data_IF_786692903353
#
_entry.id   IF_786692903353
#
_cell.length_a   1.000
_cell.length_b   1.000
_cell.length_c   1.000
_cell.angle_alpha   90.00
_cell.angle_beta   90.00
_cell.angle_gamma   90.00
#
_symmetry.space_group_name_H-M   'P 1'
#
loop_
_entity.id
_entity.type
_entity.pdbx_description
1 polymer ?
#
# COMPACT_ATOMS: atom_id res chain seq x y z
N UNK A 1 25.59 -0.69 -10.90
CA UNK A 1 26.20 -0.84 -9.31
C UNK A 1 25.90 0.52 -8.52
N UNK A 2 24.70 0.67 -8.31
CA UNK A 2 24.29 1.65 -7.06
C UNK A 2 23.01 1.66 -5.90
N UNK A 3 22.31 1.15 -6.57
CA UNK A 3 20.33 1.01 -5.56
C UNK A 3 20.56 0.01 -4.68
N UNK A 4 21.25 -0.99 -5.05
CA UNK A 4 21.08 -2.30 -4.52
C UNK A 4 21.84 -1.66 -2.85
N UNK A 5 22.81 -1.28 -2.83
CA UNK A 5 23.67 -0.41 -1.28
C UNK A 5 22.83 0.10 -1.07
N UNK A 6 21.86 1.03 -1.61
CA UNK A 6 21.13 1.95 -0.97
C UNK A 6 19.76 1.03 -0.20
N UNK A 7 18.86 -0.03 -0.68
CA UNK A 7 17.95 -0.27 -0.66
C UNK A 7 18.69 -1.12 0.47
N UNK A 8 19.87 -1.61 0.73
CA UNK A 8 20.90 -2.92 1.68
C UNK A 8 20.65 -1.48 3.15
N UNK A 9 21.43 -0.81 2.86
CA UNK A 9 21.33 0.35 3.95
C UNK A 9 19.91 0.80 4.50
N UNK A 10 19.15 0.70 3.35
CA UNK A 10 17.66 1.19 3.91
C UNK A 10 16.78 0.17 5.14
N UNK A 11 16.85 -1.59 4.51
CA UNK A 11 16.67 -2.42 5.49
C UNK A 11 17.38 -2.83 6.69
N UNK A 12 18.69 -2.43 6.64
CA UNK A 12 19.37 -2.07 7.42
C UNK A 12 19.32 -1.16 9.06
N UNK A 13 18.78 0.19 8.07
CA UNK A 13 18.80 1.06 9.25
C UNK A 13 17.28 1.93 9.50
N UNK A 14 16.12 1.15 8.96
CA UNK A 14 14.85 1.22 8.96
C UNK A 14 13.91 0.91 10.17
N UNK A 15 14.47 -0.22 10.74
CA UNK A 15 14.29 -0.96 11.70
C UNK A 15 14.76 -0.22 13.24
N UNK A 16 16.08 0.14 12.80
CA UNK A 16 16.82 0.80 14.03
C UNK A 16 15.99 2.35 13.86
N UNK A 17 15.77 3.20 12.81
CA UNK A 17 15.20 4.17 13.20
C UNK A 17 13.68 4.22 14.09
N UNK A 18 12.74 2.94 13.10
CA UNK A 18 11.39 2.60 14.06
C UNK A 18 11.91 2.65 15.23
N UNK A 19 12.91 2.02 15.82
CA UNK A 19 12.80 1.59 17.43
C UNK A 19 13.29 3.15 18.16
N UNK A 20 14.05 3.82 17.25
CA UNK A 20 14.64 5.25 17.76
C UNK A 20 13.39 6.09 17.51
N UNK A 21 12.75 6.14 16.98
CA UNK A 21 11.66 7.02 16.62
C UNK A 21 10.61 6.40 17.62
N UNK A 22 10.69 5.30 17.99
CA UNK A 22 9.07 3.91 19.38
C UNK A 22 10.11 5.03 20.76
N UNK A 23 11.27 4.66 20.95
CA UNK A 23 11.81 4.83 22.23
C UNK A 23 12.06 6.78 22.85
N UNK A 24 12.23 7.27 21.55
CA UNK A 24 11.96 8.46 22.19
C UNK A 24 11.09 9.65 21.76
N UNK A 25 10.02 9.04 20.97
CA UNK A 25 9.06 9.41 21.15
C UNK A 25 8.14 9.95 22.25
N UNK A 26 6.85 10.84 22.55
CA UNK A 26 6.48 11.50 23.66
C UNK A 26 4.99 10.77 23.55
N UNK A 27 4.63 9.81 22.37
CA UNK A 27 3.43 8.99 22.45
C UNK A 27 2.93 8.45 23.79
N UNK A 28 1.78 8.46 23.48
CA UNK A 28 0.64 7.97 24.74
C UNK A 28 1.12 6.49 25.27
N UNK A 29 1.30 6.29 25.87
CA UNK A 29 1.80 5.04 26.87
C UNK A 29 0.59 3.53 26.21
N UNK A 30 -0.76 4.20 25.75
CA UNK A 30 -1.28 2.70 25.29
C UNK A 30 -1.21 2.97 23.64
N UNK A 31 -0.73 3.97 22.92
CA UNK A 31 -0.40 4.36 22.08
C UNK A 31 0.77 2.92 21.49
N UNK A 32 2.33 3.19 22.61
CA UNK A 32 3.30 2.84 22.51
C UNK A 32 2.94 1.27 22.50
N UNK A 33 2.16 0.69 23.34
CA UNK A 33 1.85 -0.78 23.86
C UNK A 33 0.64 -1.59 22.12
N UNK A 34 -0.05 -0.95 22.19
CA UNK A 34 -0.85 -1.25 20.85
C UNK A 34 0.04 -1.37 19.65
N UNK A 35 1.20 -0.48 19.39
CA UNK A 35 1.79 -0.79 18.01
C UNK A 35 3.03 -2.14 18.35
N UNK A 36 3.70 -2.18 19.32
CA UNK A 36 4.15 -3.06 19.66
C UNK A 36 3.74 -4.60 19.96
N UNK A 37 2.43 -4.31 20.05
CA UNK A 37 1.51 -5.83 20.15
C UNK A 37 1.39 -6.18 18.58
N UNK A 38 1.20 -5.08 17.66
CA UNK A 38 1.11 -5.36 16.11
C UNK A 38 2.42 -5.62 15.48
N UNK A 39 3.12 -5.37 15.54
CA UNK A 39 4.79 -5.67 15.54
C UNK A 39 4.81 -7.03 15.92
N UNK A 40 4.84 -7.43 17.11
CA UNK A 40 4.75 -8.50 17.66
C UNK A 40 4.16 -9.79 17.04
N UNK A 41 2.87 -9.63 16.77
CA UNK A 41 2.25 -10.70 15.68
C UNK A 41 2.13 -10.36 14.19
N UNK A 42 2.53 -9.26 13.63
CA UNK A 42 3.06 -9.14 12.48
C UNK A 42 4.27 -10.04 12.11
N UNK A 43 5.55 -9.98 13.43
CA UNK A 43 6.89 -10.31 13.44
C UNK A 43 6.26 -11.99 13.44
N UNK A 44 5.49 -12.66 14.60
CA UNK A 44 5.04 -14.12 14.80
C UNK A 44 4.42 -14.41 13.30
N UNK A 45 3.60 -13.52 12.58
CA UNK A 45 2.86 -14.24 11.31
C UNK A 45 4.38 -14.84 10.23
N UNK A 46 5.13 -13.32 10.43
CA UNK A 46 6.06 -13.43 9.34
C UNK A 46 7.07 -14.93 9.78
N UNK A 47 7.10 -15.03 11.37
CA UNK A 47 8.33 -16.31 11.51
C UNK A 47 7.40 -17.72 11.02
N UNK A 48 6.08 -17.83 11.58
CA UNK A 48 5.16 -18.83 11.63
C UNK A 48 4.63 -19.19 10.25
N UNK A 49 4.88 -18.14 8.98
CA UNK A 49 4.85 -18.40 7.80
C UNK A 49 6.10 -18.59 6.73
N UNK A 50 6.95 -17.72 7.20
CA UNK A 50 8.51 -17.49 6.49
C UNK A 50 9.53 -18.94 7.10
N UNK A 51 9.25 -19.74 8.17
CA UNK A 51 9.82 -20.47 8.51
C UNK A 51 10.10 -21.62 7.86
N UNK A 52 9.00 -22.30 7.38
CA UNK A 52 8.52 -23.16 6.35
C UNK A 52 8.88 -22.83 4.86
N UNK A 53 9.62 -21.70 4.49
CA UNK A 53 9.82 -20.82 3.28
C UNK A 53 11.25 -20.52 2.83
N UNK A 54 11.81 -20.69 4.11
CA UNK A 54 13.07 -20.97 4.61
C UNK A 54 13.99 -22.21 3.97
N UNK A 55 13.26 -22.97 4.92
CA UNK A 55 13.60 -24.29 4.63
C UNK A 55 13.35 -24.91 3.01
N UNK A 56 11.98 -24.44 2.32
CA UNK A 56 11.85 -25.04 1.18
C UNK A 56 12.62 -24.25 -0.03
N UNK A 57 13.33 -23.12 0.63
CA UNK A 57 13.67 -22.22 -0.72
C UNK A 57 15.26 -23.14 -0.72
N UNK A 58 16.19 -23.05 0.71
CA UNK A 58 17.48 -23.58 0.78
C UNK A 58 17.15 -25.14 0.38
N UNK A 59 16.52 -26.15 1.16
CA UNK A 59 15.90 -27.50 0.24
C UNK A 59 16.41 -27.20 -0.95
N UNK A 60 15.31 -26.25 -1.85
CA UNK A 60 14.99 -26.56 -3.16
C UNK A 60 15.95 -25.90 -3.49
N UNK A 61 17.04 -24.72 -3.34
CA UNK A 61 18.35 -23.82 -3.48
C UNK A 61 19.67 -25.36 -3.85
N UNK A 62 19.73 -25.88 -2.77
CA UNK A 62 20.51 -26.67 -2.73
C UNK A 62 20.53 -27.97 -3.45
N UNK A 63 19.24 -28.59 -3.55
CA UNK A 63 18.92 -29.63 -5.01
C UNK A 63 19.28 -29.53 -6.44
N UNK A 64 19.03 -27.72 -6.38
CA UNK A 64 19.64 -27.09 -8.03
C UNK A 64 20.68 -27.48 -7.52
N UNK A 65 21.61 -26.85 -7.04
CA UNK A 65 23.07 -26.50 -6.93
C UNK A 65 24.02 -27.92 -6.92
N UNK A 66 23.57 -28.99 -6.24
CA UNK A 66 23.56 -30.52 -6.34
C UNK A 66 23.26 -31.32 -8.04
N UNK A 67 22.26 -30.84 -8.63
CA UNK A 67 21.77 -31.24 -10.05
C UNK A 67 22.43 -30.54 -11.06
N UNK A 68 23.08 -29.19 -11.02
CA UNK A 68 24.09 -28.59 -11.29
C UNK A 68 25.63 -28.71 -11.34
N UNK A 69 25.65 -29.77 -10.34
CA UNK A 69 27.30 -30.09 -10.05
C UNK A 69 27.34 -31.85 -10.70
N UNK A 70 26.46 -32.34 -10.56
CA UNK A 70 25.78 -33.75 -11.06
C UNK A 70 25.96 -33.18 -12.99
N UNK A 71 25.90 -32.60 -13.19
CA UNK A 71 25.73 -32.15 -14.89
C UNK A 71 26.71 -31.71 -15.46
N UNK A 72 27.92 -31.24 -14.67
CA UNK A 72 29.71 -30.87 -14.98
C UNK A 72 30.35 -31.75 -14.59
N UNK A 73 30.71 -32.80 -14.56
CA UNK A 73 31.38 -33.59 -15.40
C UNK A 73 31.18 -34.81 -15.69
N UNK A 74 31.37 -34.65 -17.32
CA UNK A 74 31.77 -35.35 -18.09
C UNK A 74 31.74 -35.20 -19.81
N UNK A 75 32.68 -35.41 -20.79
CA UNK A 75 32.45 -34.97 -21.90
C UNK A 75 32.22 -36.60 -22.71
N UNK A 76 31.58 -36.57 -23.72
CA UNK A 76 31.33 -37.46 -24.90
C UNK A 76 30.95 -39.19 -24.52
N UNK A 77 29.91 -39.23 -24.87
CA UNK A 77 29.64 -40.49 -25.28
C UNK A 77 29.42 -41.44 -24.20
N UNK A 78 27.79 -41.80 -24.02
CA UNK A 78 27.13 -42.85 -23.82
C UNK A 78 25.15 -43.16 -24.24
N UNK A 79 25.16 -43.58 -25.01
CA UNK A 79 23.73 -43.72 -24.98
C UNK A 79 23.14 -44.69 -23.92
N UNK A 80 22.22 -44.75 -22.71
CA UNK A 80 21.55 -45.66 -23.00
C UNK A 80 20.65 -45.32 -21.45
N UNK A 81 18.79 -45.40 -22.17
CA UNK A 81 17.74 -45.46 -20.55
C UNK A 81 18.09 -45.22 -19.34
N UNK A 82 16.69 -44.30 -19.00
CA UNK A 82 16.96 -44.14 -17.62
C UNK A 82 15.76 -43.94 -17.74
N UNK A 83 14.56 -44.71 -18.35
CA UNK A 83 13.43 -44.38 -18.19
C UNK A 83 12.76 -45.55 -17.50
N UNK A 84 12.94 -46.08 -16.49
CA UNK A 84 12.33 -47.08 -15.95
C UNK A 84 12.92 -48.02 -14.62
N UNK A 85 12.60 -46.27 -13.68
CA UNK A 85 12.81 -46.65 -12.02
C UNK A 85 11.81 -45.24 -11.48
N UNK A 86 10.78 -45.85 -11.17
CA UNK A 86 10.08 -44.93 -10.79
C UNK A 86 8.31 -45.24 -10.33
N UNK A 87 8.41 -46.52 -11.06
CA UNK A 87 7.40 -47.54 -10.37
C UNK A 87 7.76 -48.63 -9.71
N UNK A 88 7.67 -48.78 -8.46
CA UNK A 88 7.50 -49.60 -7.28
C UNK A 88 8.46 -49.52 -6.07
N UNK A 89 8.18 -48.32 -5.30
CA UNK A 89 8.39 -48.22 -3.96
C UNK A 89 6.82 -47.81 -3.08
N UNK A 90 5.66 -48.40 -3.09
CA UNK A 90 5.19 -48.62 -1.98
C UNK A 90 4.06 -49.39 -2.28
N UNK A 91 3.99 -50.58 -1.42
CA UNK A 91 2.43 -51.36 -2.09
C UNK A 91 3.11 -52.62 -1.69
N UNK A 92 3.49 -53.57 -0.66
CA UNK A 92 3.40 -54.87 -0.16
C UNK A 92 1.94 -54.59 0.65
N UNK A 93 0.88 -55.58 0.56
CA UNK A 93 0.45 -56.69 1.60
C UNK A 93 -1.06 -56.80 1.56
N UNK A 94 -1.57 -57.42 0.85
CA UNK A 94 -2.34 -58.63 0.93
C UNK A 94 -2.63 -59.36 0.39
N UNK A 95 -2.08 -61.04 0.27
CA UNK A 95 -2.68 -62.32 -0.24
C UNK A 95 -3.42 -62.83 -1.14
N UNK A 96 -2.82 -63.49 -2.40
CA UNK A 96 -3.67 -64.71 -1.91
C UNK A 96 -2.64 -65.50 -2.41
N UNK A 97 -2.62 -67.16 -2.19
CA UNK A 97 -1.78 -67.98 -2.18
C UNK A 97 -1.33 -68.91 -3.55
N UNK A 98 -0.56 -70.23 -3.34
CA UNK A 98 0.43 -70.65 -4.26
C UNK A 98 0.09 -71.11 -5.25
N UNK A 99 1.01 -71.38 -5.80
CA UNK A 99 1.80 -72.86 -6.28
C UNK A 99 1.59 -72.50 -8.03
N UNK A 100 2.45 -72.78 -8.56
CA UNK A 100 2.67 -73.74 -9.99
C UNK A 100 4.90 -74.31 -9.98
N UNK A 101 4.80 -75.41 -9.87
CA UNK A 101 5.27 -76.01 -9.80
C UNK A 101 5.95 -75.88 -11.73
N UNK A 102 8.04 -76.51 -11.57
CA UNK A 102 8.80 -75.97 -12.70
C UNK A 102 8.21 -76.98 -13.76
N UNK A 103 8.70 -76.21 -15.09
CA UNK A 103 9.23 -76.57 -16.34
C UNK A 103 9.85 -78.41 -16.11
N UNK A 104 9.26 -79.21 -17.38
CA UNK A 104 10.34 -79.66 -18.42
C UNK A 104 9.32 -80.54 -18.76
N UNK A 105 10.06 -79.98 -20.98
CA UNK A 105 9.97 -81.31 -21.76
C UNK A 105 9.68 -82.39 -21.78
N UNK A 106 9.24 -83.10 -22.87
CA UNK A 106 9.53 -84.31 -23.62
C UNK A 106 8.22 -84.27 -24.74
N UNK A 107 9.01 -85.03 -25.54
CA UNK A 107 8.18 -85.25 -27.37
C UNK A 107 7.10 -86.15 -26.93
N UNK A 108 6.25 -85.99 -28.57
CA UNK A 108 5.75 -86.73 -29.09
C UNK A 108 4.82 -87.91 -28.73
N UNK A 109 3.31 -87.01 -29.07
CA UNK A 109 2.90 -88.42 -30.12
C UNK A 109 1.49 -88.41 -30.85
N UNK A 110 1.75 -87.58 -32.36
CA UNK A 110 0.58 -87.76 -32.88
C UNK A 110 -1.13 -88.73 -32.48
N UNK A 111 -1.77 -88.40 -32.38
CA UNK A 111 -2.64 -89.41 -32.02
C UNK A 111 -4.38 -88.48 -32.23
N UNK A 112 -4.55 -88.53 -33.99
CA UNK A 112 -5.89 -88.39 -34.42
C UNK A 112 -7.60 -88.61 -34.01
N UNK A 113 -8.37 -87.86 -32.94
CA UNK A 113 -9.52 -88.21 -33.25
C UNK A 113 -10.40 -87.10 -33.84
N UNK A 114 -11.04 -86.87 -34.85
CA UNK A 114 -12.06 -86.13 -35.42
C UNK A 114 -13.20 -86.04 -34.42
N UNK A 115 -14.09 -84.79 -34.20
CA UNK A 115 -14.74 -84.51 -33.77
C UNK A 115 -15.46 -83.29 -34.81
N UNK A 116 -16.43 -83.22 -35.55
CA UNK A 116 -16.73 -82.32 -36.01
C UNK A 116 -17.60 -81.15 -35.94
N UNK A 117 -17.05 -79.86 -35.77
CA UNK A 117 -17.84 -78.70 -35.77
C UNK A 117 -17.59 -78.00 -37.37
N UNK A 118 -19.19 -78.30 -37.83
CA UNK A 118 -19.24 -77.76 -38.92
C UNK A 118 -18.43 -76.19 -39.48
N UNK A 119 -17.94 -76.31 -40.80
CA UNK A 119 -17.22 -75.05 -40.88
C UNK A 119 -18.40 -73.50 -41.24
N UNK A 120 -19.47 -73.55 -41.32
CA UNK A 120 -20.21 -73.07 -40.99
C UNK A 120 -20.74 -71.84 -39.69
N UNK A 121 -19.96 -72.26 -39.17
CA UNK A 121 -20.13 -71.68 -37.41
C UNK A 121 -19.15 -71.26 -36.97
N UNK A 122 -18.13 -71.32 -37.77
CA UNK A 122 -16.59 -70.65 -37.95
C UNK A 122 -16.90 -69.47 -38.74
N UNK A 123 -17.80 -69.37 -40.21
CA UNK A 123 -18.01 -68.07 -41.08
C UNK A 123 -18.81 -67.51 -40.62
N UNK A 124 -20.24 -67.69 -39.38
CA UNK A 124 -20.93 -66.89 -39.07
C UNK A 124 -20.26 -66.41 -37.67
N UNK A 125 -19.17 -66.60 -36.61
CA UNK A 125 -18.53 -66.31 -35.86
C UNK A 125 -17.52 -65.34 -36.06
N UNK A 126 -16.95 -65.52 -37.40
CA UNK A 126 -16.02 -64.17 -37.94
C UNK A 126 -16.94 -63.07 -38.20
N UNK A 127 -18.04 -63.09 -39.16
CA UNK A 127 -18.90 -62.65 -39.42
C UNK A 127 -19.51 -61.16 -38.40
N UNK A 128 -20.00 -61.93 -37.15
CA UNK A 128 -20.35 -61.62 -36.30
C UNK A 128 -19.30 -60.76 -35.11
N UNK A 129 -18.52 -61.04 -35.18
CA UNK A 129 -16.79 -60.56 -34.47
C UNK A 129 -16.82 -59.34 -35.36
N UNK A 130 -16.21 -59.44 -36.69
CA UNK A 130 -16.28 -58.10 -37.83
C UNK A 130 -17.35 -57.03 -37.70
N UNK A 131 -18.94 -57.33 -37.37
CA UNK A 131 -19.94 -56.57 -37.08
C UNK A 131 -19.50 -55.98 -35.59
N UNK A 132 -19.70 -56.78 -35.30
CA UNK A 132 -19.41 -56.06 -33.51
C UNK A 132 -18.21 -55.16 -33.67
N UNK A 133 -17.00 -55.40 -33.85
CA UNK A 133 -16.05 -54.59 -34.11
C UNK A 133 -16.29 -53.00 -35.03
N UNK A 134 -17.18 -53.23 -35.57
CA UNK A 134 -17.40 -52.19 -36.66
C UNK A 134 -18.49 -51.32 -35.95
N UNK A 135 -19.42 -51.70 -35.32
CA UNK A 135 -20.38 -50.77 -34.46
C UNK A 135 -19.53 -50.67 -33.09
N UNK A 136 -18.53 -51.11 -32.60
CA UNK A 136 -17.55 -50.63 -31.56
C UNK A 136 -16.72 -49.15 -32.09
N UNK A 137 -16.38 -49.15 -32.98
CA UNK A 137 -15.83 -48.03 -33.82
C UNK A 137 -16.48 -46.97 -33.90
N UNK A 138 -17.89 -47.12 -34.70
CA UNK A 138 -18.82 -46.09 -35.32
C UNK A 138 -19.22 -45.76 -33.67
N UNK A 139 -19.16 -46.17 -32.57
CA UNK A 139 -19.86 -45.50 -31.23
C UNK A 139 -18.62 -44.88 -30.86
N UNK A 140 -18.01 -45.10 -30.78
CA UNK A 140 -16.42 -44.40 -30.36
C UNK A 140 -16.46 -43.03 -31.31
N UNK A 141 -16.07 -43.38 -32.39
CA UNK A 141 -16.39 -41.99 -33.32
C UNK A 141 -17.77 -40.92 -33.08
N UNK A 142 -18.54 -41.62 -33.15
CA UNK A 142 -19.56 -40.99 -32.17
C UNK A 142 -19.46 -40.11 -30.96
N UNK A 143 -19.02 -41.01 -29.83
CA UNK A 143 -18.57 -40.00 -28.97
C UNK A 143 -17.63 -39.33 -29.25
N UNK A 144 -16.17 -39.63 -29.76
CA UNK A 144 -15.52 -38.19 -30.17
C UNK A 144 -16.26 -37.01 -30.94
N UNK A 145 -17.44 -37.24 -31.24
CA UNK A 145 -17.89 -36.01 -32.41
C UNK A 145 -18.81 -35.85 -31.15
N UNK A 146 -19.43 -36.30 -30.03
CA UNK A 146 -20.28 -35.26 -29.18
C UNK A 146 -19.20 -34.54 -28.31
N UNK A 147 -17.90 -35.40 -27.81
CA UNK A 147 -16.92 -34.46 -27.11
C UNK A 147 -16.52 -33.10 -27.65
N UNK A 148 -16.25 -33.25 -28.91
CA UNK A 148 -16.15 -31.99 -30.10
C UNK A 148 -17.21 -31.05 -30.16
N UNK A 149 -18.51 -31.51 -30.30
CA UNK A 149 -19.55 -30.38 -30.14
C UNK A 149 -20.12 -30.04 -28.10
N UNK A 150 -19.54 -30.45 -27.34
CA UNK A 150 -19.73 -30.02 -26.62
C UNK A 150 -18.49 -29.13 -25.57
N UNK A 151 -17.19 -29.32 -26.22
CA UNK A 151 -16.33 -28.06 -25.80
C UNK A 151 -16.76 -27.32 -27.27
N UNK A 152 -17.16 -26.59 -28.05
CA UNK A 152 -17.68 -25.95 -29.03
C UNK A 152 -18.75 -25.54 -28.26
N UNK A 153 -19.61 -26.14 -27.55
CA UNK A 153 -20.93 -25.33 -26.90
C UNK A 153 -19.92 -24.66 -25.82
N UNK A 154 -18.96 -24.91 -25.25
CA UNK A 154 -18.47 -24.42 -24.54
C UNK A 154 -17.69 -23.02 -24.88
N UNK A 155 -16.74 -22.98 -25.10
CA UNK A 155 -16.27 -22.14 -26.16
C UNK A 155 -17.18 -20.75 -26.52
N UNK A 156 -18.23 -21.51 -27.17
CA UNK A 156 -19.33 -19.97 -28.11
C UNK A 156 -19.99 -19.78 -26.94
N UNK A 157 -20.14 -20.17 -25.96
CA UNK A 157 -21.08 -19.74 -24.65
C UNK A 157 -20.06 -18.63 -23.89
N UNK A 158 -18.40 -18.96 -23.88
CA UNK A 158 -17.78 -18.40 -22.72
C UNK A 158 -17.21 -17.46 -24.08
N UNK A 159 -17.56 -17.23 -25.13
CA UNK A 159 -17.57 -16.48 -26.48
C UNK A 159 -18.42 -15.18 -26.06
N UNK A 160 -19.73 -16.03 -25.88
CA UNK A 160 -20.43 -14.95 -26.09
C UNK A 160 -20.83 -14.21 -24.47
N UNK A 161 -20.34 -14.71 -23.52
CA UNK A 161 -20.12 -13.87 -22.23
C UNK A 161 -19.54 -13.05 -22.54
N UNK A 162 -18.17 -13.12 -23.42
CA UNK A 162 -17.17 -12.18 -23.11
C UNK A 162 -17.39 -10.87 -24.38
N UNK A 163 -18.40 -10.92 -25.14
CA UNK A 163 -18.84 -10.12 -25.74
C UNK A 163 -19.71 -9.12 -25.09
N UNK A 164 -20.65 -10.07 -24.76
CA UNK A 164 -21.52 -9.29 -24.13
C UNK A 164 -20.88 -8.37 -22.83
N UNK A 165 -19.83 -8.93 -21.95
CA UNK A 165 -19.55 -8.27 -20.66
C UNK A 165 -17.79 -8.45 -21.15
N UNK A 166 -17.25 -7.34 -21.96
CA UNK A 166 -15.93 -7.36 -22.22
C UNK A 166 -15.07 -7.18 -21.36
N UNK A 167 -15.06 -7.67 -20.04
CA UNK A 167 -13.68 -8.30 -19.33
C UNK A 167 -12.13 -8.90 -19.63
N UNK A 168 -10.89 -8.26 -19.03
CA UNK A 168 -9.88 -9.10 -19.71
C UNK A 168 -10.41 -10.00 -18.65
N UNK A 169 -10.49 -10.90 -17.94
CA UNK A 169 -11.11 -12.44 -17.13
C UNK A 169 -11.72 -13.18 -18.47
N UNK A 170 -12.78 -12.99 -18.94
CA UNK A 170 -13.69 -13.05 -19.81
C UNK A 170 -12.88 -13.63 -21.04
N UNK A 171 -12.23 -12.35 -21.71
CA UNK A 171 -11.69 -12.75 -23.09
C UNK A 171 -10.29 -14.16 -22.92
N UNK A 172 -9.68 -14.05 -21.49
CA UNK A 172 -8.89 -14.81 -21.43
C UNK A 172 -9.21 -16.32 -21.18
N UNK A 173 -10.74 -16.44 -20.56
CA UNK A 173 -11.70 -17.65 -20.47
C UNK A 173 -12.19 -18.28 -22.15
N UNK A 174 -12.22 -17.27 -22.70
CA UNK A 174 -12.87 -17.58 -24.29
C UNK A 174 -12.00 -17.89 -24.70
N UNK A 175 -10.47 -16.83 -24.28
CA UNK A 175 -9.77 -17.95 -25.23
C UNK A 175 -8.74 -18.99 -25.16
N UNK A 176 -8.78 -19.25 -23.88
CA UNK A 176 -7.82 -20.60 -23.51
C UNK A 176 -8.94 -21.85 -23.95
N UNK A 177 -10.34 -21.33 -24.10
CA UNK A 177 -11.28 -22.49 -24.70
C UNK A 177 -11.04 -22.65 -25.63
N UNK A 178 -10.99 -21.58 -26.93
CA UNK A 178 -11.31 -21.35 -28.13
C UNK A 178 -9.54 -22.06 -29.04
N UNK A 179 -8.72 -21.97 -27.97
CA UNK A 179 -6.88 -22.81 -28.55
C UNK A 179 -7.39 -24.06 -28.19
N UNK A 180 -8.12 -24.85 -27.12
CA UNK A 180 -8.44 -25.52 -27.04
C UNK A 180 -9.00 -26.66 -27.52
N UNK A 181 -9.97 -25.71 -28.81
CA UNK A 181 -10.87 -26.56 -29.41
C UNK A 181 -9.98 -27.42 -30.92
N UNK A 182 -8.76 -26.70 -31.37
CA UNK A 182 -7.55 -26.99 -32.47
C UNK A 182 -8.32 -25.91 -33.71
N UNK A 183 -9.91 -26.06 -33.41
CA UNK A 183 -10.29 -25.20 -34.70
C UNK A 183 -9.88 -24.15 -35.50
N UNK A 184 -9.78 -23.71 -36.68
CA UNK A 184 -9.48 -22.77 -37.27
C UNK A 184 -10.55 -22.07 -37.82
N UNK A 185 -11.80 -21.86 -36.88
CA UNK A 185 -12.87 -21.23 -37.41
C UNK A 185 -12.31 -19.59 -37.76
N UNK A 186 -12.57 -18.87 -38.56
CA UNK A 186 -12.25 -17.97 -39.03
C UNK A 186 -13.22 -16.84 -38.35
N UNK A 187 -14.48 -17.29 -38.24
CA UNK A 187 -15.38 -16.74 -37.43
C UNK A 187 -14.99 -16.36 -35.64
N UNK A 188 -14.93 -17.16 -35.15
CA UNK A 188 -14.67 -17.30 -33.59
C UNK A 188 -13.46 -16.61 -33.63
N UNK A 189 -12.55 -16.88 -34.47
CA UNK A 189 -11.11 -15.99 -34.41
C UNK A 189 -11.40 -14.26 -35.04
N UNK A 190 -12.28 -13.82 -35.49
CA UNK A 190 -12.55 -12.57 -35.72
C UNK A 190 -13.14 -12.26 -34.63
N UNK A 191 -14.55 -12.71 -33.91
CA UNK A 191 -15.05 -12.62 -32.91
C UNK A 191 -14.01 -12.75 -32.00
N UNK A 192 -13.22 -12.87 -31.21
CA UNK A 192 -12.12 -13.01 -30.21
C UNK A 192 -11.41 -11.80 -30.48
N UNK A 193 -10.51 -11.38 -31.67
CA UNK A 193 -10.15 -10.10 -32.32
C UNK A 193 -11.06 -9.16 -31.56
N UNK A 194 -12.16 -9.27 -32.10
CA UNK A 194 -13.00 -7.87 -31.64
C UNK A 194 -13.17 -7.70 -30.10
N UNK A 195 -13.64 -8.87 -29.16
CA UNK A 195 -13.59 -8.40 -28.04
C UNK A 195 -12.12 -8.21 -27.11
N UNK A 196 -11.12 -8.25 -27.38
CA UNK A 196 -9.51 -7.95 -27.31
C UNK A 196 -9.29 -6.91 -27.41
N UNK A 197 -9.79 -5.98 -28.58
CA UNK A 197 -9.92 -4.81 -29.03
C UNK A 197 -10.62 -4.01 -27.91
N UNK A 198 -11.92 -4.68 -27.34
CA UNK A 198 -12.78 -3.66 -26.79
C UNK A 198 -12.17 -3.95 -25.25
N UNK A 199 -11.79 -4.48 -25.01
CA UNK A 199 -11.12 -5.24 -23.55
C UNK A 199 -10.41 -4.17 -23.75
N UNK A 200 -8.79 -3.84 -24.68
CA UNK A 200 -8.08 -3.40 -24.76
C UNK A 200 -8.37 -1.60 -24.56
N UNK A 201 -8.93 -1.60 -25.55
CA UNK A 201 -9.84 -0.16 -25.23
C UNK A 201 -10.60 0.20 -24.02
N UNK A 202 -11.69 -0.63 -23.16
CA UNK A 202 -12.07 0.00 -22.49
C UNK A 202 -11.00 -0.08 -21.13
N UNK A 203 -10.30 -0.77 -20.89
CA UNK A 203 -8.91 -0.90 -20.06
C UNK A 203 -8.00 0.39 -20.30
N UNK A 204 -8.14 1.00 -21.44
CA UNK A 204 -7.44 2.34 -21.43
C UNK A 204 -8.32 3.43 -21.11
N UNK A 205 -9.66 3.61 -21.01
CA UNK A 205 -10.50 4.57 -20.61
C UNK A 205 -10.41 4.30 -19.23
N UNK A 206 -10.62 3.00 -18.99
CA UNK A 206 -10.59 3.16 -17.35
C UNK A 206 -9.00 3.61 -16.63
N UNK A 207 -8.34 3.35 -17.49
CA UNK A 207 -6.67 4.00 -16.59
C UNK A 207 -6.58 5.53 -16.90
N UNK A 208 -6.90 5.67 -17.74
CA UNK A 208 -6.86 7.05 -18.28
C UNK A 208 -8.10 7.97 -17.41
N UNK A 209 -9.33 7.51 -17.30
CA UNK A 209 -10.32 8.19 -16.42
C UNK A 209 -9.49 7.77 -14.93
N UNK A 210 -8.45 7.01 -14.13
CA UNK A 210 -7.81 6.94 -13.18
C UNK A 210 -7.03 8.37 -13.22
N UNK A 211 -5.93 8.11 -14.27
CA UNK A 211 -5.00 9.11 -14.00
C UNK A 211 -5.88 10.10 -13.85
N UNK A 212 -6.60 10.65 -15.27
CA UNK A 212 -7.64 12.23 -14.80
C UNK A 212 -8.22 12.54 -13.50
N UNK A 213 -8.25 11.36 -12.77
CA UNK A 213 -9.13 11.34 -11.45
C UNK A 213 -7.96 11.59 -10.34
N UNK A 214 -6.91 10.81 -10.56
CA UNK A 214 -5.80 11.51 -10.05
C UNK A 214 -5.12 12.46 -9.84
N UNK A 215 -4.94 13.28 -10.77
CA UNK A 215 -4.28 14.66 -11.05
C UNK A 215 -5.48 15.56 -11.23
N UNK A 216 -6.61 15.10 -10.94
CA UNK A 216 -8.03 16.21 -10.95
C UNK A 216 -7.37 16.61 -8.89
N UNK A 217 -7.72 15.22 -8.18
CA UNK A 217 -7.33 15.24 -6.69
C UNK A 217 -6.26 16.02 -6.48
N UNK A 218 -5.05 15.64 -6.78
CA UNK A 218 -3.35 16.61 -6.60
C UNK A 218 -3.73 17.93 -6.67
N UNK A 219 -4.12 18.45 -8.23
CA UNK A 219 -4.52 20.00 -8.74
C UNK A 219 -5.55 20.24 -7.15
N UNK A 220 -6.41 19.82 -6.58
CA UNK A 220 -7.37 20.11 -6.13
C UNK A 220 -6.93 20.14 -4.76
N UNK A 221 -5.79 19.27 -3.83
CA UNK A 221 -5.02 19.34 -3.14
C UNK A 221 -4.05 20.59 -2.30
N UNK A 222 -3.21 20.41 -3.77
CA UNK A 222 -2.89 22.10 -3.99
C UNK A 222 -3.20 23.04 -3.71
N UNK A 223 -4.47 22.78 -4.51
CA UNK A 223 -5.37 24.46 -4.60
C UNK A 223 -5.88 25.05 -3.12
N UNK A 224 -5.88 23.69 -2.47
CA UNK A 224 -6.29 23.77 -0.78
C UNK A 224 -5.16 24.38 -0.08
N UNK A 225 -4.35 23.49 -0.20
CA UNK A 225 -2.97 23.90 0.44
C UNK A 225 -2.56 25.51 0.71
N UNK A 226 -2.48 26.24 -0.83
CA UNK A 226 -1.91 27.23 -1.22
C UNK A 226 -2.73 27.91 -0.91
N UNK A 227 -4.44 27.72 -0.68
CA UNK A 227 -5.30 28.52 -0.14
C UNK A 227 -4.67 28.81 1.49
N UNK A 228 -4.82 27.40 2.14
CA UNK A 228 -4.35 27.29 4.02
C UNK A 228 -2.84 28.53 3.99
N UNK A 229 -2.22 28.41 3.08
CA UNK A 229 -1.45 29.15 3.06
C UNK A 229 -1.13 30.31 2.89
N UNK A 230 -2.06 31.16 1.80
CA UNK A 230 -2.13 32.44 2.06
C UNK A 230 -3.68 33.29 3.46
N UNK A 231 -4.03 32.14 3.58
CA UNK A 231 -5.03 32.44 5.05
C UNK A 231 -3.98 32.71 6.16
N UNK A 232 -3.11 31.88 6.45
CA UNK A 232 -2.15 31.75 7.81
C UNK A 232 -1.34 32.76 7.60
N UNK A 233 -0.73 33.10 6.09
CA UNK A 233 -0.16 34.38 5.78
C UNK A 233 -0.92 35.92 5.69
N UNK A 234 -2.12 35.82 5.79
CA UNK A 234 -2.99 37.26 6.65
C UNK A 234 -2.96 36.60 7.51
N UNK A 235 -3.32 35.76 8.48
CA UNK A 235 -3.40 36.13 9.78
C UNK A 235 -2.08 36.37 10.45
N UNK A 236 -1.02 35.57 9.83
CA UNK A 236 0.38 36.27 10.34
C UNK A 236 0.26 37.61 10.39
N UNK A 237 0.23 38.46 9.11
CA UNK A 237 0.05 40.02 8.64
C UNK A 237 -0.61 40.61 9.58
N UNK A 238 -2.13 40.11 9.69
CA UNK A 238 -2.95 40.94 10.86
C UNK A 238 -2.49 41.02 12.30
N UNK A 239 -2.09 39.87 12.66
CA UNK A 239 -1.56 40.07 14.10
C UNK A 239 0.24 40.58 14.31
N UNK A 240 0.53 40.58 13.10
CA UNK A 240 2.15 41.36 13.28
C UNK A 240 1.27 42.94 13.18
N UNK A 241 0.40 43.45 12.28
CA UNK A 241 -0.33 44.84 12.45
C UNK A 241 -0.95 45.13 13.84
N UNK A 242 -1.63 44.35 14.27
CA UNK A 242 -2.25 44.52 15.69
C UNK A 242 -1.27 44.85 16.61
N UNK A 243 -0.09 44.04 16.96
CA UNK A 243 0.79 43.78 17.43
C UNK A 243 1.91 45.73 16.98
N UNK A 244 2.00 45.80 16.13
CA UNK A 244 2.45 46.77 15.76
C UNK A 244 1.85 47.98 16.24
N UNK A 245 0.23 48.37 16.20
CA UNK A 245 -0.32 48.85 16.81
C UNK A 245 -0.58 49.03 17.97
N UNK A 246 -0.71 48.13 19.03
CA UNK A 246 -0.30 47.95 20.06
C UNK A 246 0.95 48.60 20.88
N UNK A 247 1.97 48.20 20.42
CA UNK A 247 3.24 49.31 20.80
C UNK A 247 3.15 50.67 20.62
N UNK A 248 2.47 51.23 19.19
CA UNK A 248 2.39 52.73 18.86
C UNK A 248 1.41 53.06 20.20
N UNK A 249 0.45 52.71 20.28
CA UNK A 249 -0.46 52.96 21.70
C UNK A 249 0.61 52.98 22.77
N UNK A 250 0.81 52.23 23.04
CA UNK A 250 1.75 51.70 24.66
C UNK A 250 2.60 53.12 24.62
N UNK A 251 3.31 53.38 23.50
CA UNK A 251 4.53 54.23 23.53
C UNK A 251 3.90 55.66 23.55
N UNK A 252 2.65 56.09 22.93
CA UNK A 252 1.81 56.76 23.47
C UNK A 252 1.52 57.72 24.19
N UNK A 253 1.25 56.38 25.21
CA UNK A 253 0.76 56.43 26.60
C UNK A 253 1.81 56.59 27.34
N UNK A 254 2.96 56.31 27.02
CA UNK A 254 4.19 56.08 27.69
C UNK A 254 4.67 57.64 27.38
N UNK A 255 4.55 58.54 26.70
CA UNK A 255 5.14 59.88 26.29
C UNK A 255 3.77 60.97 27.01
N UNK A 256 2.54 60.50 26.65
CA UNK A 256 1.84 61.49 27.74
C UNK A 256 2.30 61.72 29.21
N UNK A 257 2.38 60.09 29.77
CA UNK A 257 2.78 60.23 31.08
C UNK A 257 4.26 60.87 31.83
N UNK A 258 4.99 60.92 31.05
CA UNK A 258 6.15 61.48 30.72
C UNK A 258 5.90 62.66 30.77
N UNK A 259 5.37 63.61 29.81
CA UNK A 259 4.86 64.62 29.63
C UNK A 259 4.28 65.38 31.21
N UNK A 260 3.13 64.67 31.22
CA UNK A 260 2.48 64.53 32.74
C UNK A 260 3.09 64.70 34.42
N UNK A 261 4.06 63.89 34.17
CA UNK A 261 5.13 63.91 35.25
C UNK A 261 6.25 65.14 35.25
N UNK A 262 6.37 65.28 33.99
CA UNK A 262 7.35 66.64 34.24
C UNK A 262 6.57 68.06 34.39
N UNK A 263 5.35 68.21 33.91
CA UNK A 263 4.75 69.48 34.34
C UNK A 263 4.09 69.02 36.00
N UNK A 264 4.52 68.06 36.46
CA UNK A 264 4.21 68.46 38.24
C UNK A 264 5.32 68.75 39.01
N UNK A 265 7.02 68.84 38.50
CA UNK A 265 7.64 68.82 38.88
C UNK A 265 8.43 70.61 38.52
N UNK A 266 7.67 71.58 37.85
CA UNK A 266 7.46 72.39 38.06
C UNK A 266 6.91 73.13 38.97
N UNK A 267 5.91 72.79 39.67
CA UNK A 267 4.88 73.38 40.69
C UNK A 267 5.84 73.24 42.13
N UNK A 268 6.62 71.68 42.16
CA UNK A 268 7.10 71.26 43.22
C UNK A 268 8.36 72.11 43.86
N UNK A 269 9.40 72.42 42.70
CA UNK A 269 10.63 73.43 42.69
C UNK A 269 10.28 74.71 43.35
N UNK A 270 8.86 75.29 43.12
CA UNK A 270 8.73 76.75 43.09
C UNK A 270 9.08 77.44 44.65
N UNK A 271 9.90 78.56 44.73
CA UNK A 271 9.56 79.00 45.70
C UNK A 271 8.89 80.20 46.04
N UNK A 272 8.37 80.66 47.09
CA UNK A 272 7.57 81.86 47.28
C UNK A 272 7.45 82.08 48.58
N UNK A 273 7.24 83.72 49.06
CA UNK A 273 7.34 84.41 49.82
C UNK A 273 6.01 83.87 50.75
N UNK A 274 6.01 83.98 52.16
CA UNK A 274 4.87 83.99 53.16
C UNK A 274 4.98 84.87 53.94
N UNK A 275 4.06 84.99 54.87
CA UNK A 275 4.05 86.16 56.34
C UNK A 275 4.08 85.08 57.50
N UNK A 276 3.88 85.73 58.37
CA UNK A 276 3.71 84.63 59.41
C UNK A 276 2.59 84.55 60.14
N UNK A 277 1.64 85.72 59.95
CA UNK A 277 0.13 85.98 60.28
C UNK A 277 -0.63 85.70 58.77
N UNK A 278 -0.44 86.31 57.47
CA UNK A 278 -1.06 86.27 56.53
C UNK A 278 -1.31 84.43 56.12
N UNK A 279 -2.63 85.25 55.07
CA UNK A 279 -3.86 84.38 54.68
C UNK A 279 -2.93 84.10 52.96
N UNK A 280 -2.37 84.79 52.67
CA UNK A 280 -1.48 84.96 51.20
C UNK A 280 0.14 84.32 51.10
N UNK A 281 0.20 83.52 50.06
CA UNK A 281 1.42 83.79 49.91
C UNK A 281 1.86 85.03 47.90
N UNK A 282 3.55 85.32 48.25
CA UNK A 282 3.82 86.09 47.15
C UNK A 282 5.01 85.73 46.60
N UNK A 283 5.30 86.36 45.39
CA UNK A 283 6.56 86.01 44.43
C UNK A 283 7.48 86.83 45.21
N UNK A 284 7.62 87.88 45.50
CA UNK A 284 8.44 88.72 45.56
C UNK A 284 7.20 89.88 46.65
N UNK A 285 8.50 90.18 47.73
CA UNK A 285 8.56 91.21 48.55
C UNK A 285 6.95 92.21 48.25
N UNK A 286 5.86 92.55 49.11
CA UNK A 286 4.47 92.79 48.58
C UNK A 286 4.06 93.65 49.47
N UNK A 287 4.10 94.92 50.09
CA UNK A 287 3.78 95.58 51.09
C UNK A 287 4.71 95.42 52.25
N UNK A 288 4.19 96.50 53.42
CA UNK A 288 5.26 96.16 54.34
C UNK A 288 4.89 95.21 55.66
N UNK A 289 5.81 94.20 55.33
CA UNK A 289 5.72 93.33 56.37
C UNK A 289 6.85 92.15 56.46
N UNK A 290 7.26 91.39 57.86
CA UNK A 290 8.25 90.27 57.13
C UNK A 290 7.89 88.89 56.47
N UNK A 291 9.09 88.45 55.47
CA UNK A 291 8.58 87.55 54.77
C UNK A 291 9.75 86.46 54.95
N UNK A 292 9.65 85.04 54.96
CA UNK A 292 10.05 83.96 54.97
C UNK A 292 10.00 83.38 53.50
N UNK A 293 10.99 82.43 53.36
CA UNK A 293 10.60 81.38 52.04
C UNK A 293 10.06 80.18 52.42
N UNK A 294 9.21 79.75 51.59
CA UNK A 294 8.56 78.50 51.94
C UNK A 294 8.44 77.80 50.45
N UNK A 295 8.18 76.47 50.18
CA UNK A 295 8.10 75.96 49.16
C UNK A 295 6.24 76.35 48.45
N UNK A 296 6.18 76.36 47.28
CA UNK A 296 4.47 76.88 46.72
C UNK A 296 3.25 75.40 47.55
N UNK A 297 3.88 74.43 47.43
CA UNK A 297 3.84 73.29 48.06
C UNK A 297 3.11 73.71 49.74
N UNK A 298 4.10 73.52 50.31
CA UNK A 298 3.68 74.64 51.85
C UNK A 298 2.95 75.54 52.38
N UNK A 299 3.12 76.41 51.19
CA UNK A 299 2.30 77.54 51.70
C UNK A 299 0.74 76.97 51.13
N UNK A 300 0.39 76.05 50.17
CA UNK A 300 -0.41 75.83 49.83
C UNK A 300 -1.32 74.76 50.42
N UNK A 301 -0.29 73.47 51.25
CA UNK A 301 -0.69 72.73 52.78
C UNK A 301 -1.28 73.80 53.54
N UNK A 302 -0.42 74.92 54.02
CA UNK A 302 -1.55 75.80 54.93
C UNK A 302 -2.88 76.34 54.69
N UNK A 303 -3.10 76.28 53.37
CA UNK A 303 -4.07 77.10 52.85
C UNK A 303 -4.04 78.18 52.50
N UNK A 304 -2.97 78.82 52.29
CA UNK A 304 -3.04 79.75 51.62
C UNK A 304 -3.28 80.38 50.46
N UNK A 305 -3.85 81.23 50.00
CA UNK A 305 -3.99 81.68 48.43
C UNK A 305 -3.28 82.71 47.65
N UNK A 306 -3.27 82.41 46.99
CA UNK A 306 -2.17 83.47 45.90
C UNK A 306 -1.92 85.12 46.06
N UNK A 307 -1.59 85.99 46.76
CA UNK A 307 -1.60 87.70 46.74
C UNK A 307 -1.81 88.03 45.33
N UNK A 308 -3.40 89.00 44.99
CA UNK A 308 -3.63 89.55 43.61
C UNK A 308 -3.02 90.90 43.26
N UNK A 309 -1.86 90.82 44.35
CA UNK A 309 -1.06 92.09 43.58
C UNK A 309 0.74 91.55 42.95
N UNK A 310 0.73 90.55 43.52
CA UNK A 310 1.94 90.17 43.07
C UNK A 310 1.98 88.36 42.32
N UNK A 311 1.35 87.75 42.63
CA UNK A 311 0.88 86.79 41.41
C UNK A 311 -0.35 87.42 40.65
#
# INVERSE_FOLDING_TARGET
>A
MKNWKVILWLVLFFPLGAYFMWRYSSWNIHLKYGISIFLGLLTALFTFTGGLFILFWYSGFGFLLYFIATFKSSPKKQKISFLTASVLLFGSSLALSPTTESVRSDQNQIQVVKKDTSASDIKKQKEKKASEEQLAAENKIQAEKELQAEKLKEATDALILAEATPTRENYNKASTLVVALTTKDSTIVSRLDAVKQTVETEEKVVAEAKEKAETERIAAEEARIAEEQRVQEAQRVAEEQRLANERAVAEENRVAQAAAAASQQDNTGQRVLVTPTGSKYHIRKCGNGTYTDASLEDALSRGLEPCSKCF
#
